data_IF_967182385175
#
_entry.id   IF_967182385175
#
_cell.length_a   1.000
_cell.length_b   1.000
_cell.length_c   1.000
_cell.angle_alpha   90.00
_cell.angle_beta   90.00
_cell.angle_gamma   90.00
#
_symmetry.space_group_name_H-M   'P 1'
#
loop_
_entity.id
_entity.type
_entity.pdbx_description
1 polymer ?
#
# COMPACT_ATOMS: atom_id res chain seq x y z
N UNK A 1 -12.47 15.46 18.69
CA UNK A 1 -11.27 15.63 18.05
C UNK A 1 -11.38 14.98 16.80
N UNK A 2 -11.46 15.72 15.52
CA UNK A 2 -11.74 15.60 14.38
C UNK A 2 -11.53 15.72 13.03
N UNK A 3 -10.03 15.87 13.52
CA UNK A 3 -9.09 16.51 11.68
C UNK A 3 -8.11 15.75 11.54
N UNK A 4 -7.68 14.31 12.44
CA UNK A 4 -6.41 13.95 11.80
C UNK A 4 -6.78 13.04 10.56
N UNK A 5 -5.79 13.17 9.71
CA UNK A 5 -5.76 12.29 8.30
C UNK A 5 -5.81 10.64 9.14
N UNK A 6 -6.56 9.56 8.43
CA UNK A 6 -6.68 8.53 9.09
C UNK A 6 -5.18 7.37 8.54
N UNK A 7 -5.16 6.75 9.18
CA UNK A 7 -4.05 5.79 9.34
C UNK A 7 -4.63 4.37 8.60
N UNK A 8 -3.59 3.58 7.86
CA UNK A 8 -3.66 2.19 7.90
C UNK A 8 -4.28 1.52 9.30
N UNK A 9 -3.89 1.65 10.54
CA UNK A 9 -4.23 0.80 11.50
C UNK A 9 -5.28 1.15 11.95
N UNK A 10 -5.51 2.70 11.73
CA UNK A 10 -7.05 3.22 11.90
C UNK A 10 -8.10 2.36 11.66
N UNK A 11 -8.17 2.36 10.44
CA UNK A 11 -8.77 1.77 8.97
C UNK A 11 -8.96 0.25 9.22
N UNK A 12 -7.93 -0.48 9.27
CA UNK A 12 -8.05 -2.09 9.67
C UNK A 12 -8.74 -2.21 10.92
N UNK A 13 -8.08 -1.55 11.93
CA UNK A 13 -8.77 -1.90 13.09
C UNK A 13 -10.28 -1.52 13.55
N UNK A 14 -10.52 -0.31 12.89
CA UNK A 14 -12.23 -0.20 12.71
C UNK A 14 -12.90 -1.18 12.07
N UNK A 15 -12.40 -1.31 11.22
CA UNK A 15 -12.97 -2.36 10.16
C UNK A 15 -13.10 -3.72 11.10
N UNK A 16 -11.78 -4.41 11.46
CA UNK A 16 -12.04 -5.49 11.87
C UNK A 16 -12.79 -5.65 13.57
N UNK A 17 -13.19 -4.67 14.73
CA UNK A 17 -14.28 -4.57 14.91
C UNK A 17 -14.90 -4.23 14.78
N UNK A 18 -16.05 -3.87 13.76
CA UNK A 18 -16.90 -3.54 12.87
C UNK A 18 -17.78 -4.91 11.89
N UNK A 19 -16.37 -6.00 11.85
CA UNK A 19 -17.24 -7.28 10.82
C UNK A 19 -16.10 -8.23 11.47
N UNK A 20 -15.11 -8.14 12.41
CA UNK A 20 -14.45 -9.82 12.83
C UNK A 20 -13.40 -10.19 11.74
N UNK A 21 -13.36 -9.47 10.32
CA UNK A 21 -12.38 -9.93 9.67
C UNK A 21 -11.15 -8.86 9.41
N UNK A 22 -9.88 -9.19 9.25
CA UNK A 22 -8.68 -8.59 8.55
C UNK A 22 -8.72 -8.80 7.12
N UNK A 23 -9.01 -7.38 6.61
CA UNK A 23 -9.41 -6.46 5.48
C UNK A 23 -8.23 -5.64 4.60
N UNK A 24 -6.79 -6.16 4.78
CA UNK A 24 -5.60 -5.34 4.23
C UNK A 24 -5.78 -4.59 2.99
N UNK A 25 -6.29 -5.65 1.59
CA UNK A 25 -6.13 -5.09 0.38
C UNK A 25 -7.34 -3.99 0.14
N UNK A 26 -8.79 -3.71 1.31
CA UNK A 26 -9.76 -2.83 1.12
C UNK A 26 -9.14 -1.68 2.14
N UNK A 27 -8.59 -2.07 2.97
CA UNK A 27 -8.45 -1.07 3.85
C UNK A 27 -6.96 0.04 3.24
N UNK A 28 -6.28 -0.61 2.73
CA UNK A 28 -5.52 0.37 1.80
C UNK A 28 -5.86 0.55 0.62
N UNK A 29 -6.86 0.29 0.10
CA UNK A 29 -7.50 0.86 -1.02
C UNK A 29 -8.05 2.03 -0.76
N UNK A 30 -8.82 1.93 0.66
CA UNK A 30 -9.48 2.79 1.35
C UNK A 30 -8.68 4.27 1.80
N UNK A 31 -7.62 3.94 2.49
CA UNK A 31 -6.62 4.77 2.82
C UNK A 31 -6.11 5.56 1.59
N UNK A 32 -5.86 4.95 0.32
CA UNK A 32 -5.03 5.56 -1.22
C UNK A 32 -6.32 6.40 -1.75
N UNK A 33 -7.47 6.06 -1.71
CA UNK A 33 -8.60 6.87 -1.96
C UNK A 33 -8.13 8.28 -1.47
N UNK A 34 -7.91 8.76 -0.09
CA UNK A 34 -7.50 9.69 1.04
C UNK A 34 -6.14 10.07 0.74
N UNK A 35 -5.41 9.37 0.59
CA UNK A 35 -4.38 9.98 0.93
C UNK A 35 -3.71 8.93 -0.56
N UNK A 36 -3.33 9.78 -1.35
CA UNK A 36 -2.52 9.12 -3.08
C UNK A 36 -1.30 8.38 -2.47
N UNK A 37 -0.56 9.07 -1.39
CA UNK A 37 0.80 8.80 -1.33
C UNK A 37 0.67 7.46 -0.43
N UNK A 38 0.01 6.73 -0.56
CA UNK A 38 -0.03 5.61 0.46
C UNK A 38 -0.22 4.10 -0.53
N UNK A 39 0.74 3.18 -0.20
CA UNK A 39 0.84 2.01 -1.14
C UNK A 39 -0.68 1.62 -1.34
N UNK A 40 -1.33 0.26 -2.17
CA UNK A 40 -1.90 -0.87 -2.46
C UNK A 40 -1.41 -1.90 -2.01
N UNK A 41 -2.03 -2.24 -0.97
CA UNK A 41 -2.10 -3.64 -0.73
C UNK A 41 -3.17 -4.81 -1.76
N UNK A 42 -2.59 -4.99 -2.75
CA UNK A 42 -3.44 -5.71 -3.34
C UNK A 42 -2.28 -7.18 -3.75
N UNK A 43 -3.20 -8.39 -4.38
CA UNK A 43 -2.24 -9.58 -4.27
C UNK A 43 -1.34 -9.87 -4.68
N UNK A 44 -1.33 -8.86 -5.92
CA UNK A 44 -0.64 -9.20 -7.07
C UNK A 44 1.42 -8.35 -6.04
N UNK A 45 0.90 -6.86 -5.65
CA UNK A 45 1.93 -6.02 -5.04
C UNK A 45 2.34 -6.42 -4.08
N UNK A 46 1.45 -7.41 -3.01
CA UNK A 46 1.75 -8.23 -2.06
C UNK A 46 3.06 -9.59 -2.26
N UNK A 47 2.72 -10.14 -3.36
CA UNK A 47 3.18 -11.08 -3.99
C UNK A 47 4.87 -10.91 -4.12
N UNK A 48 4.08 -9.66 -5.01
CA UNK A 48 6.12 -9.25 -5.87
C UNK A 48 6.90 -8.29 -4.72
N UNK A 49 6.09 -8.16 -3.35
CA UNK A 49 7.01 -6.98 -1.99
C UNK A 49 7.45 -8.94 -1.57
N UNK A 50 6.82 -9.90 -1.69
CA UNK A 50 6.78 -11.03 -0.59
C UNK A 50 5.84 -10.90 0.94
N UNK A 51 5.26 -9.65 1.12
CA UNK A 51 4.40 -9.83 2.09
C UNK A 51 2.92 -10.43 2.09
N UNK A 52 3.14 -11.35 3.14
CA UNK A 52 2.71 -12.73 3.64
C UNK A 52 1.93 -11.68 5.29
N UNK A 53 0.36 -12.20 5.07
CA UNK A 53 -0.03 -12.13 6.68
C UNK A 53 0.65 -13.40 7.44
N UNK A 54 0.73 -13.59 8.67
CA UNK A 54 1.34 -14.46 9.86
C UNK A 54 -0.05 -14.08 10.98
N UNK A 55 0.09 -15.14 11.85
CA UNK A 55 -1.35 -15.55 12.80
C UNK A 55 -1.54 -16.55 12.96
N UNK A 56 -2.55 -17.34 14.03
CA UNK A 56 -2.94 -18.07 14.18
C UNK A 56 -4.44 -17.68 14.05
N UNK A 57 -4.82 -16.39 15.16
CA UNK A 57 -5.86 -15.61 15.78
C UNK A 57 -6.35 -14.75 14.65
N UNK A 58 -7.27 -14.30 14.60
CA UNK A 58 -7.61 -12.78 13.97
C UNK A 58 -6.96 -11.84 14.68
N UNK A 59 -6.64 -11.79 15.52
CA UNK A 59 -5.58 -10.87 16.53
C UNK A 59 -4.89 -10.49 16.23
N UNK A 60 -4.22 -11.73 15.76
CA UNK A 60 -2.64 -12.15 15.40
C UNK A 60 -2.08 -11.79 13.92
N UNK A 61 -3.48 -11.86 13.28
CA UNK A 61 -2.92 -11.24 11.78
C UNK A 61 -3.73 -10.27 12.27
N UNK A 62 -4.47 -9.35 12.29
CA UNK A 62 -4.66 -7.98 12.91
C UNK A 62 -3.10 -7.12 12.97
N UNK A 63 -2.61 -7.51 13.75
CA UNK A 63 -1.04 -6.94 14.24
C UNK A 63 -0.18 -7.72 12.81
N UNK A 64 0.14 -8.66 12.32
CA UNK A 64 0.97 -9.23 11.58
C UNK A 64 0.11 -7.87 10.15
N UNK A 65 -0.83 -7.67 10.01
CA UNK A 65 -1.42 -6.50 9.08
C UNK A 65 -1.08 -5.66 8.90
N UNK A 66 -1.41 -4.45 10.08
CA UNK A 66 0.03 -4.08 10.50
C UNK A 66 1.31 -3.34 10.62
N UNK A 67 1.75 -4.55 11.06
CA UNK A 67 3.49 -4.13 10.72
C UNK A 67 3.64 -4.34 9.44
N UNK A 68 3.17 -5.40 8.84
CA UNK A 68 3.35 -5.84 7.04
C UNK A 68 3.31 -4.76 6.11
N UNK A 69 2.48 -3.68 6.22
CA UNK A 69 1.93 -2.54 5.60
C UNK A 69 2.74 -1.71 6.03
N UNK A 70 3.33 -1.48 7.40
CA UNK A 70 4.48 -0.37 7.92
C UNK A 70 5.50 -0.92 7.00
N UNK A 71 6.27 -2.31 6.71
CA UNK A 71 7.37 -2.62 6.00
C UNK A 71 6.94 -2.64 4.78
N UNK A 72 5.81 -2.57 4.09
CA UNK A 72 5.10 -1.89 2.47
C UNK A 72 5.61 -0.32 2.07
N UNK A 73 5.38 0.32 3.69
CA UNK A 73 5.63 1.70 3.25
C UNK A 73 7.17 2.29 3.02
N UNK A 74 7.48 1.36 4.23
CA UNK A 74 9.19 1.41 3.77
C UNK A 74 10.03 1.11 2.76
N UNK A 75 9.58 -0.17 2.19
CA UNK A 75 9.89 -0.55 0.81
C UNK A 75 9.61 0.65 0.01
N UNK A 76 8.40 0.93 -0.74
CA UNK A 76 8.32 2.03 -1.59
C UNK A 76 9.18 3.13 -1.39
N UNK A 77 9.13 3.68 0.14
CA UNK A 77 10.48 4.68 0.36
C UNK A 77 11.82 4.68 0.16
N UNK A 78 12.25 3.46 0.38
CA UNK A 78 13.34 2.82 -0.27
C UNK A 78 13.93 2.81 -1.43
N UNK A 79 12.69 1.95 -2.20
CA UNK A 79 12.65 1.97 -3.57
C UNK A 79 12.87 3.25 -4.10
N UNK A 80 11.70 4.16 -4.33
CA UNK A 80 11.80 5.50 -4.62
C UNK A 80 12.70 6.37 -4.34
N UNK A 81 13.86 6.20 -3.77
CA UNK A 81 15.22 7.13 -3.15
C UNK A 81 15.96 5.96 -4.41
N UNK A 82 16.01 5.30 -4.72
CA UNK A 82 16.84 4.24 -5.90
C UNK A 82 16.98 4.90 -7.08
N UNK A 83 18.09 4.24 -7.83
CA UNK A 83 18.08 4.55 -8.95
C UNK A 83 16.63 3.66 -10.32
N UNK A 84 16.26 2.19 -9.34
CA UNK A 84 15.66 1.81 -10.40
C UNK A 84 14.21 2.49 -10.13
N UNK A 85 13.49 3.31 -8.46
CA UNK A 85 12.27 3.85 -8.42
C UNK A 85 12.35 5.21 -9.20
N UNK A 86 13.80 5.82 -9.27
CA UNK A 86 13.62 7.12 -10.36
C UNK A 86 13.44 6.68 -11.84
N UNK A 87 13.94 5.63 -12.38
CA UNK A 87 14.32 5.39 -13.28
C UNK A 87 12.58 4.52 -13.97
N UNK A 88 11.67 4.35 -13.23
CA UNK A 88 10.50 3.40 -12.97
C UNK A 88 9.56 4.87 -13.24
N UNK A 89 9.86 5.91 -12.41
CA UNK A 89 8.74 7.45 -12.69
C UNK A 89 8.70 7.99 -13.72
N UNK A 90 10.48 8.11 -13.96
CA UNK A 90 10.88 8.59 -15.62
C UNK A 90 9.97 8.05 -16.68
N UNK A 91 10.48 6.51 -16.55
CA UNK A 91 9.68 5.76 -17.67
C UNK A 91 7.78 5.61 -17.90
N UNK A 92 7.93 5.51 -16.80
CA UNK A 92 5.92 5.88 -16.74
C UNK A 92 5.73 7.21 -17.13
N UNK A 93 6.28 8.55 -16.63
CA UNK A 93 5.86 9.73 -17.36
C UNK A 93 6.66 9.87 -18.65
N UNK A 94 7.29 9.07 -19.39
CA UNK A 94 7.59 9.27 -20.99
C UNK A 94 6.67 8.93 -21.49
N UNK A 95 6.25 7.37 -21.10
CA UNK A 95 4.80 6.71 -21.63
C UNK A 95 3.39 7.11 -21.67
N UNK A 96 3.43 8.16 -20.22
CA UNK A 96 2.06 8.68 -20.00
C UNK A 96 2.11 9.93 -19.53
N UNK A 97 2.80 11.11 -20.20
CA UNK A 97 3.00 12.17 -20.08
C UNK A 97 1.76 12.84 -19.45
N UNK A 98 0.13 12.58 -19.80
CA UNK A 98 -0.62 13.56 -19.60
C UNK A 98 -1.12 12.81 -18.03
N UNK A 99 -0.47 11.88 -17.15
CA UNK A 99 -0.80 11.37 -16.12
C UNK A 99 0.60 11.73 -15.36
N UNK A 100 1.40 13.06 -15.57
CA UNK A 100 2.01 13.15 -14.21
C UNK A 100 1.53 13.63 -12.90
N UNK A 101 0.94 13.97 -12.69
CA UNK A 101 0.06 14.63 -11.69
C UNK A 101 -0.62 13.36 -10.78
N UNK A 102 0.11 11.99 -11.02
CA UNK A 102 -0.28 10.41 -10.04
C UNK A 102 0.76 10.85 -9.23
N UNK A 103 0.60 10.67 -8.53
CA UNK A 103 1.87 10.21 -7.44
C UNK A 103 2.58 9.05 -7.70
N UNK A 104 3.73 9.02 -7.33
CA UNK A 104 4.73 8.28 -7.44
C UNK A 104 5.02 6.95 -7.21
N UNK A 105 4.10 7.16 -5.98
CA UNK A 105 3.42 5.31 -5.27
C UNK A 105 2.34 4.85 -6.39
N UNK A 106 2.07 5.80 -6.69
CA UNK A 106 0.68 5.08 -7.84
C UNK A 106 1.25 4.38 -9.08
N UNK A 107 2.59 5.31 -9.62
CA UNK A 107 3.27 4.84 -10.79
C UNK A 107 4.21 3.38 -10.42
N UNK A 108 4.73 3.18 -9.14
CA UNK A 108 5.38 2.10 -8.89
C UNK A 108 3.94 0.67 -8.43
N UNK A 109 3.17 1.41 -7.76
CA UNK A 109 1.97 0.74 -7.66
C UNK A 109 1.46 -0.22 -8.88
N UNK A 110 1.30 0.55 -10.11
CA UNK A 110 1.22 0.19 -11.69
C UNK A 110 2.00 -1.13 -11.76
N UNK A 111 3.11 -0.68 -11.56
CA UNK A 111 4.73 -1.89 -12.17
C UNK A 111 4.21 -2.87 -11.28
N UNK A 112 4.37 -2.54 -9.91
CA UNK A 112 3.89 -3.98 -9.31
C UNK A 112 2.57 -4.72 -9.46
N UNK A 113 1.83 -4.00 -9.65
CA UNK A 113 0.55 -5.12 -10.14
C UNK A 113 0.67 -5.85 -11.54
N UNK A 114 1.24 -4.98 -12.34
CA UNK A 114 1.68 -5.33 -13.83
C UNK A 114 2.34 -7.00 -14.20
N UNK A 115 3.45 -6.83 -13.33
CA UNK A 115 4.35 -7.77 -12.95
C UNK A 115 3.78 -9.05 -12.55
N UNK A 116 4.01 -10.13 -13.27
CA UNK A 116 3.14 -11.35 -13.23
C UNK A 116 3.51 -13.02 -13.22
#
# INVERSE_FOLDING_TARGET
>A
MKNSKPTFEDIITYLFEKTGNVEPSFSSKMLATIIPEKPIWDRYVAQNLNIKLSGLSQEEKLKSAIEKYSEMEQWYEDFLNSEDGHNCVEEFERFLPDYKWISNIKKVDALLWSAR
#
